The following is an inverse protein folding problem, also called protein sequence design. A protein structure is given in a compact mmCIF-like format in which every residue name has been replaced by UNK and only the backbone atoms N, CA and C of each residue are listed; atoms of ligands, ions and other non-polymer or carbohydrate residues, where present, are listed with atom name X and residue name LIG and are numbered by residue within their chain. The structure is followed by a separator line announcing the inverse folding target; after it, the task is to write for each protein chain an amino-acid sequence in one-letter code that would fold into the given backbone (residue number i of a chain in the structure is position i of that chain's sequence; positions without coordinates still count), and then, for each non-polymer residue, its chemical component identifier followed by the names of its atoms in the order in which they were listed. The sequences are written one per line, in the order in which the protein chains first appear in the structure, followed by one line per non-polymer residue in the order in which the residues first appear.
data_IF_973047638593
#
_entry.id   IF_973047638593
#
_cell.length_a   1.000
_cell.length_b   1.000
_cell.length_c   1.000
_cell.angle_alpha   90.00
_cell.angle_beta   90.00
_cell.angle_gamma   90.00
#
_symmetry.space_group_name_H-M   'P 1'
#
loop_
_entity.id
_entity.type
_entity.pdbx_description
1 polymer ?
#
# COMPACT_ATOMS: atom_id res chain seq x y z
N UNK A 1 28.94 -29.44 -18.18
CA UNK A 1 27.77 -28.86 -18.20
C UNK A 1 28.01 -27.34 -17.80
N UNK A 2 28.10 -26.26 -18.62
CA UNK A 2 28.28 -24.77 -18.32
C UNK A 2 27.54 -24.49 -17.55
N UNK A 3 27.59 -23.74 -16.28
CA UNK A 3 26.43 -22.77 -15.83
C UNK A 3 27.03 -21.31 -16.11
N UNK A 4 26.28 -20.87 -16.42
CA UNK A 4 26.27 -19.32 -16.99
C UNK A 4 25.56 -18.90 -15.36
N UNK A 5 26.60 -18.37 -14.50
CA UNK A 5 26.21 -17.54 -13.81
C UNK A 5 25.97 -16.21 -14.31
N UNK A 6 24.35 -15.98 -14.22
CA UNK A 6 24.04 -14.53 -14.72
C UNK A 6 24.47 -13.91 -14.16
N UNK A 7 25.49 -13.00 -13.95
CA UNK A 7 25.22 -11.74 -12.61
C UNK A 7 23.70 -11.17 -12.68
N UNK A 8 23.47 -10.88 -11.28
CA UNK A 8 22.21 -10.00 -11.26
C UNK A 8 21.62 -9.50 -11.91
N UNK A 9 20.72 -9.80 -12.39
CA UNK A 9 19.77 -8.81 -13.32
C UNK A 9 19.08 -7.68 -12.55
N UNK A 10 18.95 -6.23 -12.47
CA UNK A 10 18.20 -5.53 -12.19
C UNK A 10 17.33 -6.05 -11.95
N UNK A 11 16.54 -5.96 -10.91
CA UNK A 11 14.64 -6.14 -10.44
C UNK A 11 14.05 -5.75 -11.06
N UNK A 12 13.03 -5.78 -11.60
CA UNK A 12 11.86 -5.52 -12.31
C UNK A 12 12.16 -4.66 -13.75
N UNK A 13 13.46 -4.88 -13.89
CA UNK A 13 14.08 -4.62 -15.42
C UNK A 13 12.50 -5.02 -16.41
N UNK A 14 12.41 -4.17 -17.73
CA UNK A 14 11.97 -4.45 -18.19
C UNK A 14 12.14 -4.46 -20.16
N UNK A 15 11.76 -5.08 -20.85
CA UNK A 15 12.39 -4.81 -22.29
C UNK A 15 11.21 -5.84 -23.29
N UNK A 16 11.08 -5.22 -24.47
CA UNK A 16 9.99 -5.40 -25.20
C UNK A 16 8.26 -5.83 -24.09
N UNK A 17 8.04 -5.50 -23.27
CA UNK A 17 6.57 -5.16 -22.53
C UNK A 17 6.95 -6.36 -21.78
N UNK A 18 7.99 -7.27 -21.53
CA UNK A 18 8.31 -8.16 -20.65
C UNK A 18 8.81 -7.55 -19.37
N UNK A 19 8.80 -8.44 -17.95
CA UNK A 19 8.86 -7.84 -17.01
C UNK A 19 10.33 -9.23 -16.21
N UNK A 20 11.27 -8.61 -15.79
CA UNK A 20 12.44 -9.70 -15.18
C UNK A 20 12.50 -9.03 -13.87
N UNK A 21 12.95 -11.06 -13.21
CA UNK A 21 13.10 -10.89 -11.29
C UNK A 21 14.68 -10.65 -11.35
N UNK A 22 15.18 -10.46 -10.01
CA UNK A 22 16.52 -10.03 -10.08
C UNK A 22 17.49 -11.21 -10.41
N UNK A 23 16.82 -12.12 -10.76
CA UNK A 23 17.65 -13.99 -11.11
C UNK A 23 18.31 -13.47 -12.63
N UNK A 24 16.97 -12.97 -13.17
CA UNK A 24 16.60 -12.16 -14.89
C UNK A 24 15.76 -13.36 -15.40
N UNK A 25 15.07 -14.06 -14.76
CA UNK A 25 13.84 -15.06 -14.88
C UNK A 25 12.52 -13.79 -15.49
N UNK A 26 11.99 -14.37 -16.92
CA UNK A 26 10.67 -13.47 -16.33
C UNK A 26 9.89 -14.00 -15.60
N UNK A 27 8.84 -12.58 -14.94
CA UNK A 27 7.75 -12.79 -14.32
C UNK A 27 6.61 -12.13 -15.52
N UNK A 28 6.32 -13.88 -15.78
CA UNK A 28 5.21 -14.51 -16.24
C UNK A 28 3.69 -13.62 -15.54
N UNK A 29 2.62 -13.16 -16.43
CA UNK A 29 1.98 -12.82 -16.16
C UNK A 29 1.85 -10.93 -15.64
N UNK A 30 2.77 -10.45 -15.26
CA UNK A 30 3.78 -9.06 -14.96
C UNK A 30 2.89 -7.95 -16.27
N UNK A 31 2.04 -7.19 -15.93
CA UNK A 31 1.74 -6.02 -16.80
C UNK A 31 1.79 -4.80 -16.47
N UNK A 32 2.36 -4.49 -15.31
CA UNK A 32 2.49 -3.30 -14.55
C UNK A 32 3.57 -3.19 -13.48
N UNK A 33 4.41 -1.85 -13.45
CA UNK A 33 5.47 -1.93 -12.07
C UNK A 33 4.63 -0.85 -11.42
N UNK A 34 4.88 -1.02 -10.04
CA UNK A 34 4.28 0.24 -9.19
C UNK A 34 4.97 -0.50 -7.82
N UNK A 35 5.09 0.58 -7.38
CA UNK A 35 5.40 0.90 -5.55
C UNK A 35 4.60 0.87 -4.67
N UNK A 36 4.65 0.53 -3.19
CA UNK A 36 4.45 1.36 -2.47
C UNK A 36 5.25 1.95 -0.94
N UNK A 37 4.56 2.77 -1.13
CA UNK A 37 4.92 4.05 -0.33
C UNK A 37 4.42 4.76 1.03
N UNK A 38 5.50 5.12 2.02
CA UNK A 38 4.53 5.95 3.19
C UNK A 38 5.82 6.87 3.54
N UNK A 39 5.72 7.58 4.75
CA UNK A 39 6.76 8.65 5.10
C UNK A 39 8.03 8.17 5.39
N UNK A 40 8.29 6.40 5.55
CA UNK A 40 9.52 5.86 5.98
C UNK A 40 10.32 6.23 4.49
N UNK A 41 9.92 6.44 3.12
CA UNK A 41 10.69 6.64 2.31
C UNK A 41 10.77 8.29 1.96
N UNK A 42 10.64 9.26 2.71
CA UNK A 42 10.56 10.34 3.07
C UNK A 42 10.11 11.41 1.42
N UNK A 43 11.00 12.20 0.99
CA UNK A 43 10.34 13.37 0.07
C UNK A 43 10.95 12.42 -1.50
N UNK A 44 9.86 12.36 -2.36
CA UNK A 44 9.51 11.46 -3.42
C UNK A 44 10.08 12.28 -4.36
N UNK A 45 10.68 12.17 -5.51
CA UNK A 45 10.76 12.93 -6.67
C UNK A 45 9.83 11.70 -7.74
N UNK A 46 9.00 12.40 -8.11
CA UNK A 46 7.69 11.54 -8.54
C UNK A 46 8.23 11.60 -10.19
N UNK A 47 8.34 12.47 -10.54
CA UNK A 47 9.01 12.79 -11.87
C UNK A 47 10.28 11.56 -12.11
N UNK A 48 10.86 10.94 -11.23
CA UNK A 48 11.99 10.49 -11.77
C UNK A 48 11.52 8.78 -11.02
N UNK A 49 10.12 8.77 -10.22
CA UNK A 49 9.53 7.65 -10.40
C UNK A 49 8.82 7.24 -11.43
N UNK A 50 8.37 7.83 -12.33
CA UNK A 50 7.28 8.06 -13.84
C UNK A 50 8.44 7.91 -14.64
N UNK A 51 9.70 8.61 -14.81
CA UNK A 51 11.08 8.00 -15.39
C UNK A 51 11.33 6.74 -15.32
N UNK A 52 11.48 6.17 -14.35
CA UNK A 52 11.91 4.36 -13.95
C UNK A 52 10.59 3.48 -14.47
N UNK A 53 9.61 4.00 -14.81
CA UNK A 53 8.71 3.17 -15.60
C UNK A 53 7.96 2.59 -14.48
N UNK A 54 7.71 3.45 -13.64
CA UNK A 54 6.87 3.06 -12.33
C UNK A 54 5.16 3.43 -12.70
N UNK A 55 4.37 2.69 -13.27
CA UNK A 55 2.46 2.99 -13.47
C UNK A 55 2.20 2.99 -12.63
N UNK A 56 1.95 2.59 -11.56
CA UNK A 56 1.19 2.98 -10.13
C UNK A 56 2.06 3.07 -9.11
N UNK A 57 1.38 3.41 -7.80
CA UNK A 57 1.68 3.15 -6.71
C UNK A 57 0.49 2.97 -5.80
N UNK A 58 1.07 1.97 -3.97
CA UNK A 58 -0.22 1.99 -3.24
C UNK A 58 0.22 3.43 -2.19
N UNK A 59 -0.45 4.22 -1.26
CA UNK A 59 0.03 5.05 -0.65
C UNK A 59 -0.36 5.05 0.78
N UNK A 60 0.54 5.15 1.62
CA UNK A 60 -0.21 4.73 3.00
C UNK A 60 -0.78 5.65 3.37
N UNK A 61 -2.11 5.62 3.80
CA UNK A 61 -2.45 7.03 4.40
C UNK A 61 -2.84 7.51 5.94
N UNK A 62 -2.22 6.31 6.54
CA UNK A 62 -2.07 6.11 7.74
C UNK A 62 -1.78 4.70 8.95
N UNK A 63 -2.33 4.49 9.57
CA UNK A 63 -2.24 2.93 10.67
C UNK A 63 -3.18 3.87 11.80
N UNK A 64 -3.47 2.53 12.46
CA UNK A 64 -4.56 2.28 13.33
C UNK A 64 -6.05 3.41 12.83
N UNK A 65 -6.23 3.42 14.47
CA UNK A 65 -7.82 4.09 14.64
C UNK A 65 -7.34 5.67 13.94
N UNK A 66 -8.40 6.25 13.83
CA UNK A 66 -8.42 7.68 13.03
C UNK A 66 -8.31 8.29 14.51
N UNK A 67 -7.13 9.00 14.01
CA UNK A 67 -6.35 9.57 15.01
C UNK A 67 -5.47 10.57 14.30
N UNK A 68 -5.45 11.50 14.64
CA UNK A 68 -4.37 13.01 13.80
C UNK A 68 -2.75 12.64 13.86
N UNK A 69 -2.45 12.20 15.15
CA UNK A 69 -0.85 11.69 15.42
C UNK A 69 -1.01 10.05 14.69
N UNK A 70 -1.24 9.90 13.43
CA UNK A 70 -1.41 7.79 13.00
C UNK A 70 -1.69 8.45 11.32
N UNK A 71 -2.00 9.73 11.39
CA UNK A 71 -2.00 10.25 10.03
C UNK A 71 -0.59 10.06 9.45
N UNK A 72 -0.63 9.49 7.93
CA UNK A 72 1.14 9.29 7.32
C UNK A 72 1.44 11.34 7.01
N UNK A 73 2.06 11.15 7.39
CA UNK A 73 2.51 12.87 6.97
C UNK A 73 2.79 12.56 5.95
N UNK A 74 3.26 12.20 4.99
CA UNK A 74 3.58 12.47 3.00
C UNK A 74 2.58 11.69 2.62
N UNK A 75 1.21 11.61 2.79
CA UNK A 75 0.08 10.93 1.68
C UNK A 75 -0.59 11.92 1.46
N UNK A 76 -0.87 13.49 1.38
CA UNK A 76 -0.98 14.29 1.06
C UNK A 76 0.22 15.09 0.02
N UNK A 77 1.13 15.12 0.00
CA UNK A 77 2.54 15.10 -0.67
C UNK A 77 2.26 14.16 -1.76
N UNK A 78 2.35 12.78 -1.58
CA UNK A 78 2.45 11.83 -1.99
C UNK A 78 1.23 11.49 -3.38
N UNK A 79 0.21 11.77 -3.10
CA UNK A 79 -1.05 11.81 -3.56
C UNK A 79 -0.83 12.91 -5.07
N UNK A 80 -0.69 14.13 -4.33
CA UNK A 80 -0.16 15.73 -5.35
C UNK A 80 0.98 15.00 -6.64
N UNK A 81 1.78 13.86 -6.08
CA UNK A 81 2.91 13.75 -6.88
C UNK A 81 2.41 12.34 -7.70
N UNK A 82 1.37 11.74 -7.45
CA UNK A 82 1.12 10.80 -8.21
C UNK A 82 -0.13 11.26 -9.22
N UNK A 83 -0.81 12.49 -9.07
CA UNK A 83 -1.64 12.80 -9.48
C UNK A 83 -0.99 14.19 -10.76
N UNK A 84 0.30 14.76 -10.07
CA UNK A 84 1.27 15.56 -11.20
C UNK A 84 1.96 14.54 -12.30
N UNK A 85 1.93 13.71 -12.38
CA UNK A 85 2.76 13.02 -13.10
C UNK A 85 2.05 11.54 -13.66
N UNK A 86 1.01 11.78 -13.50
CA UNK A 86 0.29 10.52 -14.32
C UNK A 86 0.20 9.32 -13.82
N UNK A 87 0.84 9.14 -12.64
CA UNK A 87 0.46 7.86 -11.81
C UNK A 87 -0.60 7.54 -11.29
N UNK A 88 -1.34 6.06 -11.56
CA UNK A 88 -2.35 5.22 -11.20
C UNK A 88 -1.78 5.48 -9.31
N UNK A 89 -3.03 5.64 -8.70
CA UNK A 89 -2.68 5.15 -7.13
C UNK A 89 -4.03 4.52 -6.26
N UNK A 90 -3.55 3.84 -5.85
CA UNK A 90 -4.29 3.20 -4.88
C UNK A 90 -4.21 3.63 -3.49
N UNK A 91 -4.97 3.41 -2.38
CA UNK A 91 -4.30 3.83 -0.70
C UNK A 91 -3.93 3.07 -0.50
N UNK A 92 -3.91 2.67 1.26
CA UNK A 92 -3.57 1.89 1.96
C UNK A 92 -3.40 2.13 3.34
N UNK A 93 -4.13 1.43 4.33
CA UNK A 93 -4.11 1.57 5.95
C UNK A 93 -3.36 0.28 6.52
N UNK A 94 -2.44 0.72 7.83
CA UNK A 94 -1.98 -0.43 8.17
C UNK A 94 -2.51 -0.67 9.56
N UNK A 95 -3.17 -1.94 9.94
CA UNK A 95 -4.10 -1.94 10.61
C UNK A 95 -3.66 -2.58 12.10
N UNK A 96 -4.03 -1.50 13.09
CA UNK A 96 -3.97 -2.24 14.58
C UNK A 96 -4.61 -2.74 14.97
N UNK A 97 -5.65 -2.96 14.34
CA UNK A 97 -7.49 -3.84 14.99
C UNK A 97 -7.06 -4.74 15.81
N UNK A 98 -7.76 -5.07 17.01
CA UNK A 98 -7.11 -6.65 17.37
C UNK A 98 -8.41 -7.15 18.62
N UNK A 99 -8.86 -8.45 18.73
CA UNK A 99 -9.56 -8.83 18.98
C UNK A 99 -9.90 -8.77 21.08
N UNK A 100 -8.58 -8.41 21.20
CA UNK A 100 -8.06 -8.92 22.60
C UNK A 100 -8.00 -6.99 23.34
N UNK A 101 -8.49 -6.27 22.27
CA UNK A 101 -8.21 -4.45 23.20
C UNK A 101 -8.71 -4.82 24.32
N UNK A 102 -8.06 -3.81 25.53
CA UNK A 102 -8.65 -3.45 26.25
C UNK A 102 -9.92 -2.40 26.54
N UNK A 103 -9.73 -1.89 25.73
CA UNK A 103 -11.01 -0.35 25.37
C UNK A 103 -11.93 -0.42 24.13
N UNK A 104 -11.22 -1.04 23.35
CA UNK A 104 -12.07 -1.22 22.11
C UNK A 104 -12.52 -2.61 21.24
N UNK A 105 -13.92 -2.48 20.72
CA UNK A 105 -13.77 -3.89 20.25
C UNK A 105 -13.49 -3.66 19.26
N UNK A 106 -13.19 -5.24 18.50
CA UNK A 106 -12.77 -5.24 17.01
C UNK A 106 -13.23 -4.72 16.36
N UNK A 107 -14.80 -4.68 16.35
CA UNK A 107 -15.37 -3.91 15.45
C UNK A 107 -15.19 -2.27 15.55
N UNK A 108 -15.27 -1.86 16.61
CA UNK A 108 -15.40 -0.36 16.82
C UNK A 108 -13.51 0.20 16.28
N UNK A 109 -12.23 -0.63 16.38
CA UNK A 109 -11.32 -0.33 15.94
C UNK A 109 -11.17 -0.41 14.03
N UNK A 110 -11.81 -1.76 13.82
CA UNK A 110 -11.73 -1.95 11.82
C UNK A 110 -12.77 -1.02 11.47
N UNK A 111 -13.74 -0.47 12.52
CA UNK A 111 -14.58 0.82 11.92
C UNK A 111 -13.66 2.14 11.88
N UNK A 112 -13.10 2.47 12.88
CA UNK A 112 -12.53 3.77 12.86
C UNK A 112 -11.42 3.84 12.15
N UNK A 113 -10.35 2.52 11.43
CA UNK A 113 -9.68 2.31 10.93
C UNK A 113 -10.39 2.55 9.11
N UNK A 114 -11.61 2.45 8.73
CA UNK A 114 -12.00 2.73 7.60
C UNK A 114 -12.45 4.24 7.71
N UNK A 115 -13.17 4.90 8.62
CA UNK A 115 -13.42 6.04 8.47
C UNK A 115 -11.97 6.81 8.84
N UNK A 116 -11.08 6.53 9.52
CA UNK A 116 -9.36 6.94 8.51
C UNK A 116 -9.45 7.39 7.91
N UNK A 117 -9.10 6.42 6.68
CA UNK A 117 -9.39 6.19 5.15
C UNK A 117 -9.77 7.53 4.60
N UNK A 118 -11.25 7.81 4.93
CA UNK A 118 -12.00 8.55 4.44
C UNK A 118 -11.90 9.78 4.43
N UNK A 119 -11.63 10.02 5.93
CA UNK A 119 -11.17 11.11 5.97
C UNK A 119 -10.32 11.90 5.81
N UNK A 120 -8.95 10.51 5.00
CA UNK A 120 -7.45 11.09 5.06
C UNK A 120 -7.91 11.46 3.23
N UNK A 121 -8.75 10.54 2.23
CA UNK A 121 -9.06 10.51 0.98
C UNK A 121 -9.75 12.32 0.80
N UNK A 122 -10.67 12.10 1.92
CA UNK A 122 -11.26 13.30 1.64
C UNK A 122 -10.94 15.09 2.08
N UNK A 123 -9.84 14.92 2.84
CA UNK A 123 -9.17 16.22 3.31
C UNK A 123 -7.94 16.49 2.55
N UNK A 124 -7.58 15.30 1.71
CA UNK A 124 -6.57 15.52 0.42
C UNK A 124 -6.93 16.20 -0.46
N UNK A 125 -8.43 15.47 -1.14
CA UNK A 125 -8.73 15.97 -2.18
C UNK A 125 -8.87 14.94 -3.25
N UNK A 126 -8.05 13.59 -2.68
CA UNK A 126 -7.74 12.52 -3.70
C UNK A 126 -9.02 12.01 -4.43
N UNK A 127 -8.25 11.37 -5.17
CA UNK A 127 -8.96 10.76 -6.55
C UNK A 127 -8.31 9.38 -6.80
N UNK A 128 -8.26 8.48 -5.37
CA UNK A 128 -7.67 7.32 -5.91
C UNK A 128 -8.11 6.31 -7.88
N UNK A 129 -7.11 5.67 -8.32
CA UNK A 129 -7.91 5.24 -9.54
C UNK A 129 -7.42 3.53 -9.33
N UNK A 130 -7.09 2.99 -8.13
CA UNK A 130 -7.25 1.75 -7.56
C UNK A 130 -7.69 1.91 -6.73
N UNK A 131 -7.95 0.34 -6.07
CA UNK A 131 -8.60 0.54 -4.74
C UNK A 131 -8.14 1.11 -3.51
N UNK A 132 -8.68 0.81 -2.55
CA UNK A 132 -8.29 1.04 -1.26
C UNK A 132 -7.91 -0.88 -0.59
N UNK A 133 -7.28 -0.62 -0.05
CA UNK A 133 -6.34 -1.44 0.79
C UNK A 133 -5.94 -1.29 2.15
N UNK A 134 -6.94 -2.56 2.65
CA UNK A 134 -6.39 -2.75 4.37
C UNK A 134 -5.37 -3.78 4.56
N UNK A 135 -4.11 -3.17 5.10
CA UNK A 135 -3.43 -4.32 5.45
C UNK A 135 -2.92 -4.77 7.03
N UNK A 136 -3.19 -6.06 7.11
CA UNK A 136 -3.15 -6.98 7.98
C UNK A 136 -2.07 -7.24 8.12
N UNK A 137 -1.51 -7.04 8.70
CA UNK A 137 -0.10 -7.56 8.81
C UNK A 137 0.88 -7.27 10.38
N UNK A 138 -0.16 -6.85 11.26
CA UNK A 138 0.80 -6.67 12.83
C UNK A 138 1.18 -7.64 13.40
N UNK A 139 2.43 -7.81 14.25
CA UNK A 139 2.85 -9.09 15.11
C UNK A 139 1.44 -9.18 16.00
N UNK A 140 0.40 -8.35 16.61
CA UNK A 140 -0.30 -8.44 17.48
C UNK A 140 -1.24 -8.93 17.28
N UNK A 141 -1.63 -9.18 15.89
CA UNK A 141 -2.76 -9.93 15.21
C UNK A 141 -2.71 -11.24 14.89
N UNK A 142 -1.19 -11.88 15.24
CA UNK A 142 -0.96 -13.40 14.71
C UNK A 142 -1.98 -14.20 15.72
N UNK A 143 -1.96 -13.81 16.53
CA UNK A 143 -3.34 -14.56 17.95
C UNK A 143 -4.51 -14.90 17.72
N UNK A 144 -5.29 -14.09 16.05
CA UNK A 144 -6.64 -14.01 16.14
C UNK A 144 -6.59 -15.44 14.96
N UNK A 145 -8.21 -15.26 15.09
CA UNK A 145 -9.05 -16.63 14.82
C UNK A 145 -8.76 -16.32 13.05
N UNK A 146 -9.16 -16.80 12.21
CA UNK A 146 -9.24 -16.82 10.77
C UNK A 146 -11.31 -15.84 11.00
N UNK A 147 -11.89 -16.42 12.00
CA UNK A 147 -13.19 -15.62 12.13
C UNK A 147 -12.98 -14.26 12.21
N UNK A 148 -11.78 -13.60 13.10
CA UNK A 148 -11.54 -12.29 13.42
C UNK A 148 -10.86 -11.50 12.60
N UNK A 149 -9.87 -12.13 11.54
CA UNK A 149 -9.18 -11.90 10.81
C UNK A 149 -10.73 -11.61 9.05
N UNK A 150 -11.53 -12.16 9.06
CA UNK A 150 -12.96 -12.39 8.52
C UNK A 150 -13.97 -10.79 8.39
N UNK A 151 -14.05 -10.68 9.38
CA UNK A 151 -14.92 -9.84 10.18
C UNK A 151 -14.14 -8.43 10.52
N UNK A 152 -12.74 -8.36 10.54
CA UNK A 152 -12.25 -6.98 10.31
C UNK A 152 -12.38 -6.77 8.95
N UNK A 153 -11.84 -7.19 7.97
CA UNK A 153 -11.96 -7.26 6.29
C UNK A 153 -13.59 -6.70 5.63
N UNK A 154 -14.44 -7.65 6.71
CA UNK A 154 -16.18 -7.21 6.22
C UNK A 154 -16.15 -5.82 6.68
N UNK A 155 -15.79 -5.38 8.08
CA UNK A 155 -16.21 -4.40 8.50
C UNK A 155 -15.85 -3.15 7.89
N UNK A 156 -14.42 -3.53 7.56
CA UNK A 156 -13.81 -2.48 7.19
C UNK A 156 -14.11 -1.74 5.54
N UNK A 157 -14.68 -2.89 4.75
CA UNK A 157 -15.45 -2.89 3.61
C UNK A 157 -16.37 -2.46 2.93
N UNK A 158 -17.42 -2.34 4.25
CA UNK A 158 -18.62 -2.27 4.33
C UNK A 158 -18.80 -0.43 4.32
N UNK A 159 -18.01 0.10 4.82
CA UNK A 159 -18.25 1.81 4.70
C UNK A 159 -17.59 2.50 4.07
#
# INVERSE_FOLDING_TARGET
TFSVQVSGATPWSSANGIFYDGNGNEIKGAIAKGIDVSYHNGDIDWAKVKAAGISFALLRCGYGNDERNQDDIKFVQNVKGCEDNGIQYGVYLYSYAVGNDKEKTLEDMARSEAEHVLRMIEEAGAKPTMPVYYDIEDKSQVEMTTKQYGDMAEIFAIL
#
